data_IF_314035901460
#
_entry.id   IF_314035901460
#
_cell.length_a   1.000
_cell.length_b   1.000
_cell.length_c   1.000
_cell.angle_alpha   90.00
_cell.angle_beta   90.00
_cell.angle_gamma   90.00
#
_symmetry.space_group_name_H-M   'P 1'
#
loop_
_entity.id
_entity.type
_entity.pdbx_description
1 polymer ?
#
# COMPACT_ATOMS: atom_id res chain seq x y z
N UNK A 1 -8.63 7.26 -3.40
CA UNK A 1 -8.56 5.69 -2.44
C UNK A 1 -9.26 6.34 -1.03
N UNK A 2 -10.20 5.28 -0.79
CA UNK A 2 -10.48 5.67 0.68
C UNK A 2 -9.19 4.84 1.34
N UNK A 3 -9.09 5.51 2.84
CA UNK A 3 -8.56 4.97 4.09
C UNK A 3 -8.66 4.86 5.39
N UNK A 4 -8.57 3.74 5.56
CA UNK A 4 -9.46 3.50 7.19
C UNK A 4 -8.28 2.91 7.84
N UNK A 5 -8.16 3.20 9.17
CA UNK A 5 -7.40 2.57 10.17
C UNK A 5 -8.60 1.35 11.03
N UNK A 6 -8.45 -0.29 10.47
CA UNK A 6 -9.32 -0.72 11.24
C UNK A 6 -8.41 -1.50 12.45
N UNK A 7 -7.28 -1.46 12.47
CA UNK A 7 -7.26 -1.84 14.07
C UNK A 7 -5.92 -0.86 14.49
N UNK A 8 -5.39 -0.94 15.64
CA UNK A 8 -3.99 -0.05 15.88
C UNK A 8 -2.96 -1.15 14.82
N UNK A 9 -2.35 0.22 14.13
CA UNK A 9 -1.45 0.30 13.29
C UNK A 9 -1.75 -0.57 12.04
N UNK A 10 -3.00 -1.32 11.61
CA UNK A 10 -3.63 -1.72 10.58
C UNK A 10 -4.23 -0.74 9.50
N UNK A 11 -4.12 -0.68 8.70
CA UNK A 11 -4.77 0.40 7.46
C UNK A 11 -5.61 -0.40 6.49
N UNK A 12 -6.28 -0.14 5.80
CA UNK A 12 -6.93 -0.83 4.52
C UNK A 12 -7.03 0.51 3.31
N UNK A 13 -6.90 -0.02 1.99
CA UNK A 13 -6.68 1.28 1.10
C UNK A 13 -7.57 0.80 -0.14
N UNK A 14 -8.89 1.73 -0.02
CA UNK A 14 -9.95 0.48 -1.08
C UNK A 14 -9.95 1.54 -2.58
N UNK A 15 -9.31 1.11 -3.28
CA UNK A 15 -9.20 1.63 -4.59
C UNK A 15 -10.76 2.15 -4.98
N UNK A 16 -10.96 3.64 -5.13
CA UNK A 16 -12.46 4.10 -5.94
C UNK A 16 -12.50 3.95 -7.40
N UNK A 17 -10.98 3.48 -8.38
CA UNK A 17 -11.08 3.34 -9.58
C UNK A 17 -11.14 2.41 -10.61
N UNK A 18 -10.49 1.03 -9.42
CA UNK A 18 -10.73 -0.31 -10.05
C UNK A 18 -11.96 -0.95 -8.93
N UNK A 19 -12.90 -1.45 -9.61
CA UNK A 19 -13.31 -2.51 -9.17
C UNK A 19 -13.54 -2.72 -7.70
N UNK A 20 -13.37 -1.68 -6.59
CA UNK A 20 -13.42 -1.82 -5.38
C UNK A 20 -12.20 -2.69 -4.65
N UNK A 21 -11.40 -2.63 -5.29
CA UNK A 21 -10.46 -4.21 -4.73
C UNK A 21 -9.35 -3.03 -3.92
N UNK A 22 -8.99 -3.68 -2.55
CA UNK A 22 -8.30 -3.29 -1.46
C UNK A 22 -6.64 -3.39 -1.74
N UNK A 23 -6.05 -2.69 -0.98
CA UNK A 23 -4.33 -3.00 -0.58
C UNK A 23 -4.71 -2.89 0.92
N UNK A 24 -3.62 -3.68 1.76
CA UNK A 24 -3.59 -3.12 3.07
C UNK A 24 -2.31 -2.89 3.78
N UNK A 25 -2.08 -1.99 4.69
CA UNK A 25 -0.89 -2.27 5.37
C UNK A 25 -0.95 -2.24 6.72
N UNK A 26 -0.14 -2.88 7.26
CA UNK A 26 0.98 -2.91 9.02
C UNK A 26 2.17 -1.99 9.16
N UNK A 27 1.50 -1.02 9.47
CA UNK A 27 2.84 -0.25 10.17
C UNK A 27 3.65 -0.62 11.88
N UNK A 28 4.68 -0.66 11.42
CA UNK A 28 5.95 -0.62 12.78
C UNK A 28 6.21 0.15 13.14
N UNK A 29 7.34 -0.16 14.33
CA UNK A 29 7.98 0.99 15.06
C UNK A 29 9.03 1.63 14.01
N UNK A 30 9.55 0.91 13.00
CA UNK A 30 10.38 1.41 12.18
C UNK A 30 10.61 1.78 10.71
N UNK A 31 9.27 0.63 10.12
CA UNK A 31 8.72 0.47 8.72
C UNK A 31 7.44 -0.18 9.03
N UNK A 32 7.17 0.20 7.71
CA UNK A 32 5.78 -0.53 7.23
C UNK A 32 6.07 -1.83 6.10
N UNK A 33 4.87 -2.78 6.22
CA UNK A 33 4.62 -3.89 5.08
C UNK A 33 3.50 -3.44 4.68
N UNK A 34 3.86 -3.45 3.01
CA UNK A 34 2.61 -3.15 2.45
C UNK A 34 1.93 -4.45 1.84
N UNK A 35 0.89 -4.67 1.68
CA UNK A 35 0.09 -5.85 1.29
C UNK A 35 -0.56 -5.35 -0.10
N UNK A 36 -0.05 -5.83 -1.61
CA UNK A 36 -0.96 -5.51 -2.89
C UNK A 36 -0.26 -4.03 -3.17
N UNK A 37 -0.96 -3.41 -4.14
CA UNK A 37 -0.72 -2.40 -4.49
C UNK A 37 -1.23 -1.26 -5.21
N UNK A 38 -2.63 -1.79 -5.58
CA UNK A 38 -3.49 -1.35 -6.29
C UNK A 38 -2.89 -1.14 -7.68
N UNK A 39 -4.54 -1.05 -8.63
CA UNK A 39 -4.06 -0.86 -10.51
C UNK A 39 -3.51 0.30 -10.51
N UNK A 40 -3.79 1.47 -9.99
CA UNK A 40 -3.37 3.21 -10.53
C UNK A 40 -2.22 3.34 -10.08
N UNK A 41 -1.59 4.03 -10.86
CA UNK A 41 -0.21 4.47 -10.09
C UNK A 41 -0.64 5.55 -9.50
N UNK A 42 -1.73 6.80 -9.27
CA UNK A 42 -1.79 7.44 -8.54
C UNK A 42 -2.49 7.17 -7.14
N UNK A 43 -3.02 5.71 -7.24
CA UNK A 43 -3.36 5.63 -5.93
C UNK A 43 -2.33 4.48 -4.94
N UNK A 44 -1.39 3.77 -6.04
CA UNK A 44 0.24 3.64 -5.05
C UNK A 44 0.81 4.16 -4.70
N UNK A 45 0.90 6.03 -5.49
CA UNK A 45 1.88 6.63 -4.85
C UNK A 45 1.09 7.21 -3.83
N UNK A 46 -0.15 7.60 -3.54
CA UNK A 46 -1.09 8.25 -2.61
C UNK A 46 -0.97 6.88 -1.45
N UNK A 47 -0.58 5.60 -1.68
CA UNK A 47 -0.08 4.87 -0.14
C UNK A 47 1.04 4.88 0.19
N UNK A 48 2.30 5.35 -0.80
CA UNK A 48 3.64 5.43 -0.46
C UNK A 48 3.81 7.01 0.38
N UNK A 49 2.79 8.14 -0.27
CA UNK A 49 2.75 9.22 0.58
C UNK A 49 2.42 9.18 1.76
N UNK A 50 2.21 8.38 1.89
CA UNK A 50 0.99 8.60 3.56
C UNK A 50 1.91 7.81 4.37
N UNK A 51 2.68 6.33 3.80
CA UNK A 51 3.32 5.42 4.54
C UNK A 51 4.92 6.25 4.91
N UNK A 52 5.20 6.02 3.95
CA UNK A 52 6.75 6.68 3.33
C UNK A 52 6.84 8.49 4.11
N UNK A 53 5.88 9.17 3.71
CA UNK A 53 6.08 10.64 4.03
C UNK A 53 4.99 11.20 5.30
N UNK A 54 3.69 11.19 5.23
CA UNK A 54 3.03 11.23 6.10
C UNK A 54 3.48 10.19 7.74
N UNK A 55 3.70 9.14 7.73
CA UNK A 55 3.99 8.49 8.69
C UNK A 55 5.55 8.31 9.17
N UNK A 56 6.23 8.68 7.82
CA UNK A 56 7.71 8.46 8.36
C UNK A 56 7.86 7.32 8.52
N UNK A 57 7.27 5.87 7.76
CA UNK A 57 7.68 4.45 8.34
C UNK A 57 7.82 4.35 6.76
N UNK A 58 9.16 4.19 6.30
CA UNK A 58 9.66 3.46 4.97
C UNK A 58 9.05 2.17 4.80
N UNK A 59 8.43 1.98 3.60
CA UNK A 59 8.18 0.74 3.24
C UNK A 59 8.94 -0.58 3.17
N UNK A 60 9.08 -1.15 3.89
CA UNK A 60 10.36 -2.68 3.67
C UNK A 60 10.12 -3.56 3.04
N UNK A 61 8.78 -4.41 2.64
CA UNK A 61 8.16 -5.18 2.16
C UNK A 61 6.68 -5.04 1.50
N UNK A 62 7.10 -5.76 0.26
CA UNK A 62 6.04 -5.42 -0.62
C UNK A 62 4.79 -6.65 -0.65
N UNK A 63 3.84 -7.25 -0.17
CA UNK A 63 3.54 -8.35 -0.27
C UNK A 63 2.26 -8.50 -1.41
N UNK A 64 2.55 -9.33 -2.63
CA UNK A 64 1.49 -9.61 -3.32
C UNK A 64 1.03 -10.75 -3.30
N UNK A 65 -0.62 -10.54 -3.06
CA UNK A 65 -1.14 -12.11 -2.63
C UNK A 65 -1.13 -12.48 -3.42
N UNK A 66 -1.39 -12.11 -5.06
CA UNK A 66 -0.71 -12.67 -5.95
C UNK A 66 -0.30 -12.01 -7.34
N UNK A 67 -0.60 -12.37 -8.64
CA UNK A 67 0.13 -12.20 -9.51
C UNK A 67 -0.84 -10.95 -10.65
N UNK A 68 -2.03 -10.83 -10.59
CA UNK A 68 -2.97 -9.73 -11.43
C UNK A 68 -2.50 -8.33 -10.88
N UNK A 69 -2.71 -7.42 -12.06
CA UNK A 69 -2.42 -6.13 -12.33
C UNK A 69 -3.15 -5.21 -10.98
N UNK A 70 -3.44 -5.23 -10.39
CA UNK A 70 -3.78 -4.62 -9.43
C UNK A 70 -3.41 -4.88 -7.86
N UNK A 71 -2.68 -6.33 -7.76
CA UNK A 71 -1.67 -6.22 -6.82
C UNK A 71 -0.55 -6.10 -7.21
N UNK A 72 -0.16 -6.08 -8.62
CA UNK A 72 1.57 -5.84 -8.85
C UNK A 72 2.20 -4.67 -9.47
N UNK A 73 1.03 -4.32 -9.84
CA UNK A 73 1.70 -2.99 -11.01
C UNK A 73 2.42 -1.90 -10.23
N UNK A 74 2.14 -1.51 -9.04
CA UNK A 74 2.64 -0.28 -8.29
C UNK A 74 3.57 -0.68 -7.93
N UNK A 75 4.40 -2.28 -7.94
CA UNK A 75 5.52 -2.50 -7.17
C UNK A 75 7.09 -1.55 -7.27
N UNK A 76 6.78 -1.12 -8.71
CA UNK A 76 7.76 0.06 -9.28
C UNK A 76 7.95 1.67 -8.61
N UNK A 77 6.86 1.58 -7.16
CA UNK A 77 7.01 2.65 -6.61
C UNK A 77 7.89 2.62 -5.18
N UNK A 78 8.35 1.40 -4.79
CA UNK A 78 8.41 1.24 -3.60
C UNK A 78 9.99 0.16 -4.18
N UNK A 79 11.18 1.04 -4.34
CA UNK A 79 12.24 0.33 -5.09
C UNK A 79 12.97 0.28 -3.92
N UNK A 80 13.02 0.08 -2.71
CA UNK A 80 13.67 -0.26 -1.17
C UNK A 80 13.47 -1.37 -1.23
N UNK A 81 11.46 -1.82 -1.25
CA UNK A 81 11.31 -2.45 -0.28
C UNK A 81 11.81 -3.66 -1.39
N UNK A 82 11.96 -5.26 -0.52
CA UNK A 82 12.15 -6.68 -0.77
C UNK A 82 10.71 -7.45 -1.58
#
# INVERSE_FOLDING_TARGET
MIRERVAEDVYVFTSQLYAQVNAGAIVGQDWSILIDTLAYPEESREIRDFLEGRLSKPVRYVINTHYHSDHTLGNCWFPNAT
#
